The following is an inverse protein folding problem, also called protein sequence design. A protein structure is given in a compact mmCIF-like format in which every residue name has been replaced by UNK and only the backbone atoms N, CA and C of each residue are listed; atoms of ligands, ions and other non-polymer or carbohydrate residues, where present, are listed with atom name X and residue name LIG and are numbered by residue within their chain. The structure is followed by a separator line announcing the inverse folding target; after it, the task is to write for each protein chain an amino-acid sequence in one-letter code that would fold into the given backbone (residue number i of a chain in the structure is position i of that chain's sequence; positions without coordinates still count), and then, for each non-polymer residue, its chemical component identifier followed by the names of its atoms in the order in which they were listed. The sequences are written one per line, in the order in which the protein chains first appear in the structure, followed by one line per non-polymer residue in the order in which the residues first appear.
data_IF_499680936813
#
_entry.id   IF_499680936813
#
_cell.length_a   1.000
_cell.length_b   1.000
_cell.length_c   1.000
_cell.angle_alpha   90.00
_cell.angle_beta   90.00
_cell.angle_gamma   90.00
#
_symmetry.space_group_name_H-M   'P 1'
#
loop_
_entity.id
_entity.type
_entity.pdbx_description
1 polymer ?
#
# COMPACT_ATOMS: atom_id res chain seq x y z
N UNK A 1 18.09 14.45 -9.19
CA UNK A 1 17.25 14.20 -9.91
C UNK A 1 15.67 13.69 -8.75
N UNK A 2 14.76 14.28 -9.24
CA UNK A 2 13.29 13.63 -8.58
C UNK A 2 13.34 12.44 -8.66
N UNK A 3 13.15 11.39 -8.07
CA UNK A 3 12.68 10.00 -8.42
C UNK A 3 11.56 10.15 -8.93
N UNK A 4 11.28 9.35 -9.98
CA UNK A 4 9.45 9.00 -10.10
C UNK A 4 9.23 7.62 -9.16
N UNK A 5 8.99 7.91 -8.47
CA UNK A 5 8.58 6.89 -6.92
C UNK A 5 7.11 6.27 -7.22
N UNK A 6 6.28 6.41 -8.52
CA UNK A 6 5.04 6.06 -8.57
C UNK A 6 5.24 5.15 -9.55
N UNK A 7 6.08 4.14 -9.95
CA UNK A 7 6.55 3.22 -10.58
C UNK A 7 7.68 2.27 -10.24
N UNK A 8 7.35 2.03 -8.53
CA UNK A 8 7.82 0.92 -8.08
C UNK A 8 6.85 -0.25 -8.32
N UNK A 9 7.37 -1.43 -8.90
CA UNK A 9 6.94 -2.77 -8.75
C UNK A 9 6.57 -3.38 -7.38
N UNK A 10 5.80 -4.38 -7.70
CA UNK A 10 4.52 -4.58 -5.84
C UNK A 10 6.04 -5.08 -5.45
N UNK A 11 6.92 -6.30 -5.78
CA UNK A 11 8.06 -6.68 -5.16
C UNK A 11 8.80 -6.11 -4.24
N UNK A 12 8.90 -4.61 -4.76
CA UNK A 12 9.77 -3.79 -4.36
C UNK A 12 9.07 -3.25 -3.14
N UNK A 13 7.86 -2.88 -3.42
CA UNK A 13 7.28 -2.12 -2.28
C UNK A 13 7.13 -3.37 -1.67
N UNK A 14 6.49 -4.11 -1.19
CA UNK A 14 6.53 -5.14 -0.47
C UNK A 14 7.78 -5.60 0.38
N UNK A 15 8.81 -5.68 -0.42
CA UNK A 15 10.35 -5.96 0.47
C UNK A 15 10.27 -4.54 1.24
N UNK A 16 10.23 -3.12 0.81
CA UNK A 16 10.60 -2.24 1.46
C UNK A 16 10.17 -2.29 2.83
N UNK A 17 8.62 -2.12 2.67
CA UNK A 17 7.34 -2.35 3.58
C UNK A 17 8.19 -3.46 5.00
N UNK A 18 8.62 -4.55 4.65
CA UNK A 18 9.21 -5.65 5.08
C UNK A 18 10.86 -4.99 5.90
N UNK A 19 11.62 -4.72 4.96
CA UNK A 19 12.49 -3.61 5.73
C UNK A 19 12.12 -2.91 6.67
N UNK A 20 11.52 -1.78 6.29
CA UNK A 20 10.88 -0.81 7.55
C UNK A 20 10.11 -1.63 8.70
N UNK A 21 9.53 -2.43 9.00
CA UNK A 21 8.99 -3.04 10.13
C UNK A 21 10.07 -4.02 10.77
N UNK A 22 11.01 -4.23 10.01
CA UNK A 22 12.30 -5.46 10.67
C UNK A 22 13.72 -4.10 10.88
N UNK A 23 13.39 -2.74 11.36
CA UNK A 23 14.47 -1.55 11.55
C UNK A 23 15.83 -2.11 11.33
N UNK A 24 16.37 -3.49 12.17
CA UNK A 24 17.32 -3.92 11.81
C UNK A 24 17.67 -5.36 11.76
N UNK A 25 17.43 -5.62 10.25
CA UNK A 25 17.97 -6.64 9.76
C UNK A 25 19.02 -7.37 9.48
N UNK A 26 19.76 -8.40 10.28
CA UNK A 26 20.72 -9.44 10.39
C UNK A 26 20.29 -10.34 8.46
N UNK A 27 21.69 -10.60 8.84
CA UNK A 27 21.81 -11.63 7.32
C UNK A 27 20.41 -12.84 7.28
N UNK A 28 20.80 -13.40 8.47
CA UNK A 28 20.20 -14.52 8.74
C UNK A 28 18.43 -13.84 8.69
N UNK A 29 17.64 -12.92 9.19
CA UNK A 29 16.27 -12.54 9.07
C UNK A 29 16.01 -11.61 7.84
N UNK A 30 17.22 -11.81 7.19
CA UNK A 30 17.12 -11.44 5.80
C UNK A 30 17.09 -12.58 4.74
N UNK A 31 17.70 -13.45 5.05
CA UNK A 31 17.40 -14.64 4.32
C UNK A 31 16.05 -15.35 4.68
N UNK A 32 15.25 -15.19 5.86
CA UNK A 32 14.25 -15.78 6.80
C UNK A 32 12.88 -15.02 5.40
N UNK A 33 13.19 -13.02 5.52
CA UNK A 33 12.38 -12.50 4.79
C UNK A 33 12.34 -13.00 3.14
N UNK A 34 13.85 -13.11 2.34
CA UNK A 34 13.58 -13.85 1.04
C UNK A 34 13.28 -15.05 0.65
N UNK A 35 13.32 -15.96 1.95
CA UNK A 35 12.08 -17.42 1.87
C UNK A 35 10.49 -17.11 1.72
N UNK A 36 10.28 -16.45 2.79
CA UNK A 36 8.77 -15.92 2.87
C UNK A 36 8.32 -15.07 1.78
N UNK A 37 9.04 -14.72 0.65
CA UNK A 37 8.58 -13.36 -0.07
C UNK A 37 8.71 -13.67 -1.71
N UNK A 38 10.23 -14.43 -2.01
CA UNK A 38 10.87 -14.61 -2.93
C UNK A 38 10.55 -16.34 -3.13
N UNK A 39 10.24 -17.07 -2.49
CA UNK A 39 9.92 -18.48 -2.50
C UNK A 39 11.20 -19.64 -2.90
N UNK A 40 12.43 -19.11 -3.59
CA UNK A 40 13.72 -19.90 -4.46
C UNK A 40 14.04 -18.80 -4.83
N UNK A 41 13.44 -17.54 -5.26
CA UNK A 41 14.33 -16.49 -6.45
C UNK A 41 15.59 -16.04 -5.32
N UNK A 42 16.34 -16.11 -5.31
CA UNK A 42 17.34 -15.35 -4.41
C UNK A 42 17.59 -14.53 -4.76
N UNK A 43 18.07 -14.67 -6.56
CA UNK A 43 18.63 -13.63 -7.71
C UNK A 43 17.77 -12.50 -8.10
N UNK A 44 16.75 -12.68 -7.86
CA UNK A 44 15.34 -11.52 -8.11
C UNK A 44 15.65 -10.69 -6.92
N UNK A 45 15.66 -11.44 -5.69
CA UNK A 45 15.24 -11.06 -4.36
C UNK A 45 16.34 -9.87 -4.39
N UNK A 46 17.85 -10.31 -4.57
CA UNK A 46 19.03 -9.25 -4.51
C UNK A 46 18.80 -8.43 -5.22
N UNK A 47 18.08 -8.44 -6.42
CA UNK A 47 18.06 -7.52 -7.98
C UNK A 47 16.60 -6.41 -7.50
N UNK A 48 16.27 -7.01 -6.62
CA UNK A 48 15.09 -6.05 -6.08
C UNK A 48 15.96 -5.10 -4.78
N UNK A 49 16.86 -5.44 -4.11
CA UNK A 49 17.38 -4.97 -3.06
C UNK A 49 18.54 -3.95 -3.51
N UNK A 50 19.48 -4.64 -4.75
CA UNK A 50 19.95 -3.47 -5.72
C UNK A 50 19.37 -2.50 -5.93
N UNK A 51 17.86 -2.49 -6.47
CA UNK A 51 17.38 -1.23 -6.91
C UNK A 51 17.14 -0.70 -6.19
N UNK A 52 16.43 -1.07 -4.71
CA UNK A 52 16.55 -0.31 -3.31
C UNK A 52 16.89 0.85 -2.94
N UNK A 53 18.61 0.16 -3.21
CA UNK A 53 20.02 0.53 -2.55
C UNK A 53 20.04 1.55 -3.47
N UNK A 54 20.19 1.38 -4.41
CA UNK A 54 20.29 2.20 -5.92
C UNK A 54 19.53 3.89 -5.68
N UNK A 55 18.33 3.66 -5.45
CA UNK A 55 16.85 4.76 -4.92
C UNK A 55 17.00 5.28 -4.22
N UNK A 56 18.44 4.99 -2.94
CA UNK A 56 18.82 5.40 -1.72
C UNK A 56 17.83 5.27 -0.80
N UNK A 57 16.66 4.35 -0.63
CA UNK A 57 15.47 3.69 0.19
C UNK A 57 16.41 2.91 1.16
N UNK A 58 17.24 2.09 0.98
CA UNK A 58 17.98 1.46 1.68
C UNK A 58 19.21 1.77 1.55
N UNK A 59 19.82 1.43 2.59
CA UNK A 59 21.69 1.36 3.06
C UNK A 59 21.81 0.17 3.66
N UNK A 60 23.11 -0.48 2.65
CA UNK A 60 23.86 -1.96 3.38
C UNK A 60 24.56 -1.21 4.17
N UNK A 61 24.88 -2.19 5.27
CA UNK A 61 25.87 -2.07 6.24
C UNK A 61 26.36 -3.23 6.94
N UNK A 62 27.91 -2.87 7.08
CA UNK A 62 28.84 -4.20 7.43
C UNK A 62 28.69 -4.16 9.03
N UNK A 63 28.36 -5.16 9.86
CA UNK A 63 28.83 -5.27 11.38
C UNK A 63 29.79 -5.71 11.76
N UNK A 64 30.72 -5.03 12.17
CA UNK A 64 32.05 -5.72 13.22
C UNK A 64 32.67 -6.91 11.62
N UNK A 65 33.31 -5.64 11.07
CA UNK A 65 34.68 -6.95 10.51
C UNK A 65 34.29 -8.51 10.07
N UNK A 66 32.99 -8.43 8.85
CA UNK A 66 33.43 -9.48 7.58
C UNK A 66 32.34 -10.60 7.51
N UNK A 67 31.40 -10.53 8.50
CA UNK A 67 30.10 -11.43 8.36
C UNK A 67 29.02 -10.86 8.48
N UNK A 68 28.75 -10.00 8.94
CA UNK A 68 26.95 -9.41 9.23
C UNK A 68 26.72 -8.73 8.07
N UNK A 69 26.14 -8.79 7.19
CA UNK A 69 25.29 -7.71 6.05
C UNK A 69 24.10 -7.45 7.10
N UNK A 70 24.03 -5.80 7.08
CA UNK A 70 23.00 -5.28 7.77
C UNK A 70 22.07 -4.36 7.17
N UNK A 71 20.71 -4.67 6.99
CA UNK A 71 20.16 -3.85 6.02
C UNK A 71 19.38 -2.63 6.25
N UNK A 72 19.21 -1.36 6.30
CA UNK A 72 18.54 -0.03 7.21
C UNK A 72 18.02 0.67 5.41
N UNK A 73 16.17 0.64 6.29
CA UNK A 73 15.77 1.64 5.63
C UNK A 73 16.53 2.93 5.87
N UNK A 74 16.15 3.51 4.80
CA UNK A 74 16.93 5.49 4.85
C UNK A 74 15.30 6.31 5.08
N UNK A 75 15.74 7.43 5.97
CA UNK A 75 14.25 8.40 6.13
C UNK A 75 13.42 8.29 4.49
N UNK A 76 14.41 8.46 3.59
CA UNK A 76 13.59 8.34 1.94
C UNK A 76 12.58 7.53 2.26
N UNK A 77 13.30 6.45 2.21
CA UNK A 77 12.65 4.75 2.45
C UNK A 77 11.39 4.67 3.20
N UNK A 78 10.89 5.53 4.28
CA UNK A 78 9.66 5.47 5.14
C UNK A 78 9.15 6.64 5.28
N UNK A 79 9.62 7.85 4.41
CA UNK A 79 8.47 8.67 3.93
C UNK A 79 8.00 8.47 2.85
N UNK A 80 8.68 7.47 1.81
CA UNK A 80 8.22 6.93 1.00
C UNK A 80 6.64 5.88 1.35
N UNK A 81 7.41 4.69 2.27
CA UNK A 81 6.49 4.13 2.40
C UNK A 81 5.30 4.58 3.48
N UNK A 82 4.91 5.26 3.79
CA UNK A 82 3.94 6.45 4.59
C UNK A 82 2.94 7.25 3.61
N UNK A 83 3.74 7.79 2.28
CA UNK A 83 2.92 8.18 1.19
C UNK A 83 2.52 7.10 0.95
N UNK A 84 2.62 5.84 0.30
CA UNK A 84 2.12 4.57 -0.16
C UNK A 84 1.03 4.62 0.55
N UNK A 85 0.85 4.30 1.92
CA UNK A 85 -0.36 4.43 2.76
C UNK A 85 -1.09 5.25 3.21
N UNK A 86 -0.62 6.61 2.92
CA UNK A 86 -1.74 7.41 2.91
C UNK A 86 -2.14 7.81 1.72
N UNK A 87 -2.01 7.17 0.37
CA UNK A 87 -2.67 7.13 -1.17
C UNK A 87 -3.58 6.16 -1.20
N UNK A 88 -3.37 4.97 -0.35
CA UNK A 88 -4.03 3.90 -0.46
C UNK A 88 -5.20 3.90 0.62
N UNK A 89 -5.05 4.89 1.85
CA UNK A 89 -6.06 5.10 2.85
C UNK A 89 -6.81 6.29 2.21
N UNK A 90 -6.33 7.22 1.35
CA UNK A 90 -6.92 8.15 0.51
C UNK A 90 -8.07 7.64 -0.64
N UNK A 91 -7.50 6.48 -1.43
CA UNK A 91 -8.29 6.15 -2.12
C UNK A 91 -9.61 4.90 -1.63
N UNK A 92 -9.44 4.11 -1.03
CA UNK A 92 -10.23 3.75 0.08
C UNK A 92 -11.16 4.44 0.65
N UNK A 93 -11.15 5.68 1.47
CA UNK A 93 -12.01 6.65 1.85
C UNK A 93 -12.93 7.40 0.19
N UNK A 94 -12.02 7.30 -0.80
CA UNK A 94 -12.83 8.25 -1.99
C UNK A 94 -13.57 6.71 -2.31
N UNK A 95 -13.52 5.28 -2.66
CA UNK A 95 -14.28 4.30 -3.03
C UNK A 95 -15.66 3.96 -1.59
N UNK A 96 -15.59 4.15 -0.83
CA UNK A 96 -16.36 4.12 0.67
C UNK A 96 -17.12 5.24 0.38
N UNK A 97 -16.95 6.81 0.20
CA UNK A 97 -17.91 7.63 0.26
C UNK A 97 -18.60 7.70 -1.25
N UNK A 98 -17.98 7.02 -2.06
CA UNK A 98 -18.66 6.53 -3.65
C UNK A 98 -20.00 6.08 -3.24
N UNK A 99 -19.90 4.52 -2.43
CA UNK A 99 -20.66 3.49 -2.36
C UNK A 99 -22.18 4.12 -1.24
N UNK A 100 -21.49 5.01 0.03
CA UNK A 100 -22.24 5.14 0.59
C UNK A 100 -22.83 6.61 0.09
N UNK A 101 -22.52 7.22 -0.94
CA UNK A 101 -23.90 8.32 -1.86
C UNK A 101 -24.51 7.22 -2.72
N UNK A 102 -24.02 6.41 -3.40
CA UNK A 102 -24.69 5.33 -4.17
C UNK A 102 -25.71 4.99 -2.93
N UNK A 103 -25.60 4.42 -2.02
CA UNK A 103 -26.87 3.84 -1.24
C UNK A 103 -27.67 4.96 -1.18
N UNK A 104 -27.87 6.31 -0.47
CA UNK A 104 -28.56 7.36 0.01
C UNK A 104 -29.42 7.78 -1.43
N UNK A 105 -28.38 7.81 -2.73
CA UNK A 105 -29.45 8.03 -3.98
C UNK A 105 -30.83 7.13 -3.92
N UNK A 106 -30.20 5.78 -3.67
CA UNK A 106 -30.95 4.91 -3.97
C UNK A 106 -32.49 4.74 -2.83
N UNK A 107 -32.14 5.00 -1.65
CA UNK A 107 -32.82 5.31 -0.42
C UNK A 107 -33.70 6.54 -0.88
N UNK A 108 -33.24 7.78 -1.43
CA UNK A 108 -33.86 8.96 -1.59
C UNK A 108 -35.10 8.35 -2.89
N UNK A 109 -34.27 7.90 -3.86
CA UNK A 109 -35.43 7.13 -5.26
C UNK A 109 -36.29 6.60 -4.65
N UNK A 110 -36.36 5.76 -3.81
CA UNK A 110 -37.03 4.28 -3.15
C UNK A 110 -38.13 5.53 -2.44
N UNK A 111 -37.78 6.43 -1.31
CA UNK A 111 -38.71 7.26 -1.00
C UNK A 111 -39.75 8.07 -1.73
N UNK A 112 -39.26 8.88 -3.11
CA UNK A 112 -39.56 8.99 -3.40
C UNK A 112 -40.68 8.91 -4.33
N UNK A 113 -40.52 7.28 -5.00
CA UNK A 113 -41.39 6.37 -5.50
C UNK A 113 -42.75 6.02 -4.57
N UNK A 114 -42.06 6.06 -3.37
CA UNK A 114 -43.80 5.36 -2.27
C UNK A 114 -44.55 6.99 -2.39
N UNK A 115 -43.53 8.24 -2.41
CA UNK A 115 -44.65 9.25 -2.20
C UNK A 115 -45.11 9.57 -3.20
N UNK A 116 -44.73 9.14 -4.33
CA UNK A 116 -45.77 9.76 -5.70
C UNK A 116 -46.81 8.92 -5.63
N UNK A 117 -46.86 7.39 -5.31
CA UNK A 117 -47.63 6.64 -4.94
C UNK A 117 -48.85 6.67 -4.02
N UNK A 118 -48.39 7.90 -3.48
CA UNK A 118 -49.10 8.10 -1.74
C UNK A 118 -50.42 8.95 -2.50
N UNK A 119 -49.02 9.83 -3.23
CA UNK A 119 -50.19 11.63 -4.06
C UNK A 119 -51.36 10.66 -4.86
N UNK A 120 -50.62 9.67 -5.83
CA UNK A 120 -51.62 9.26 -6.65
C UNK A 120 -52.88 8.31 -6.03
N UNK A 121 -52.96 7.77 -4.92
CA UNK A 121 -53.55 6.89 -4.39
C UNK A 121 -54.57 7.69 -3.50
N UNK A 122 -53.98 8.86 -2.99
CA UNK A 122 -55.07 9.82 -2.37
C UNK A 122 -55.46 10.67 -3.23
N UNK A 123 -54.69 11.18 -4.73
CA UNK A 123 -55.39 12.83 -5.09
C UNK A 123 -56.79 11.91 -6.33
N UNK A 124 -57.13 10.57 -6.54
CA UNK A 124 -57.49 9.77 -7.35
C UNK A 124 -58.80 9.44 -6.56
N UNK A 125 -59.52 9.66 -5.33
CA UNK A 125 -60.69 9.62 -4.62
C UNK A 125 -61.38 10.61 -4.19
N UNK A 126 -61.62 11.45 -5.20
CA UNK A 126 -62.16 12.91 -5.89
C UNK A 126 -62.86 13.07 -6.87
#
# INVERSE_FOLDING_TARGET
MFIDIHKMDKKSRDMLAYLNTNTKLTSATLADAFNQHYKTELDEALETLSFLENKSLVKVKTYNDETAIMIQVTHLGRTYEQELLEQEKGQKKKLWSYRFWNILTLILSGILTIAINLIMKWGFDI
#
